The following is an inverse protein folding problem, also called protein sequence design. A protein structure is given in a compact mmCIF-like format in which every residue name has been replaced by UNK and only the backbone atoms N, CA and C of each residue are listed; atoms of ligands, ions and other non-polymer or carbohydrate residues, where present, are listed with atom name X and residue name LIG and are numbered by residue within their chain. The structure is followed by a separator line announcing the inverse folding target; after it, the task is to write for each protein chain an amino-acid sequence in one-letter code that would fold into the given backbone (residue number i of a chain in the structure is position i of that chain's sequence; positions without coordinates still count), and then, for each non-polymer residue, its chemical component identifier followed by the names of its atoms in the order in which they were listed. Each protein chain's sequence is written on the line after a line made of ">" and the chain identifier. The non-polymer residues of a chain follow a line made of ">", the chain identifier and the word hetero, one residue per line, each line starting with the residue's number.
data_IF_122736006015
#
_entry.id   IF_122736006015
#
_cell.length_a   1.000
_cell.length_b   1.000
_cell.length_c   1.000
_cell.angle_alpha   90.00
_cell.angle_beta   90.00
_cell.angle_gamma   90.00
#
_symmetry.space_group_name_H-M   'P 1'
#
loop_
_entity.id
_entity.type
_entity.pdbx_description
1 polymer ?
#
# COMPACT_ATOMS: atom_id res chain seq x y z
N UNK A 1 -4.60 4.74 20.84
CA UNK A 1 -5.56 4.13 20.33
C UNK A 1 -6.17 2.58 20.16
N UNK A 2 -7.13 2.70 20.13
CA UNK A 2 -7.76 1.07 20.08
C UNK A 2 -7.93 0.49 18.32
N UNK A 3 -7.04 -0.09 18.29
CA UNK A 3 -7.04 -0.93 16.74
C UNK A 3 -8.25 -1.10 15.88
N UNK A 4 -9.61 -1.52 16.39
CA UNK A 4 -10.85 -1.84 16.11
C UNK A 4 -11.91 -0.78 16.26
N UNK A 5 -11.84 0.33 17.28
CA UNK A 5 -12.70 0.90 17.72
C UNK A 5 -12.64 2.46 17.40
N UNK A 6 -13.49 3.37 17.13
CA UNK A 6 -13.28 4.80 16.55
C UNK A 6 -14.98 4.83 17.48
N UNK A 7 -14.72 6.79 17.11
CA UNK A 7 -16.20 7.25 17.42
C UNK A 7 -16.19 7.21 15.47
N UNK A 8 -15.87 7.58 14.73
CA UNK A 8 -16.34 7.86 13.67
C UNK A 8 -16.89 6.97 12.66
N UNK A 9 -17.66 6.91 11.73
CA UNK A 9 -18.15 5.99 10.93
C UNK A 9 -17.56 4.77 9.72
N UNK A 10 -16.02 5.33 9.85
CA UNK A 10 -15.63 4.35 9.21
C UNK A 10 -13.69 4.40 9.73
N UNK A 11 -13.08 3.35 9.78
CA UNK A 11 -11.69 3.05 10.04
C UNK A 11 -11.08 2.94 8.37
N UNK A 12 -10.07 2.93 7.79
CA UNK A 12 -9.37 2.99 6.78
C UNK A 12 -7.69 2.76 7.20
N UNK A 13 -7.03 1.25 7.33
CA UNK A 13 -6.34 0.73 7.25
C UNK A 13 -5.43 1.07 6.12
N UNK A 14 -4.41 1.73 5.66
CA UNK A 14 -3.39 1.68 4.74
C UNK A 14 -1.92 1.56 5.07
N UNK A 15 -1.36 1.21 3.82
CA UNK A 15 0.03 1.38 4.08
C UNK A 15 0.62 1.87 2.86
N UNK A 16 1.67 2.81 3.31
CA UNK A 16 2.19 3.60 1.99
C UNK A 16 3.20 2.78 0.99
N UNK A 17 3.13 1.65 1.08
CA UNK A 17 3.89 0.97 0.25
C UNK A 17 3.21 -0.38 -0.30
N UNK A 18 1.33 -0.10 0.01
CA UNK A 18 0.79 -0.70 -0.75
C UNK A 18 0.43 -0.03 -2.42
N UNK A 19 0.36 -0.63 -3.59
CA UNK A 19 0.36 0.01 -4.42
C UNK A 19 -1.34 0.06 -4.97
N UNK A 20 -2.48 -0.75 -4.37
CA UNK A 20 -3.75 -0.88 -4.22
C UNK A 20 -3.91 0.04 -2.87
N UNK A 21 -3.69 0.49 -1.57
CA UNK A 21 -3.36 1.52 -0.72
C UNK A 21 -3.89 3.26 -1.25
N UNK A 22 -2.20 3.00 -2.34
CA UNK A 22 -2.18 4.28 -2.95
C UNK A 22 -3.28 4.37 -4.43
N UNK A 23 -3.78 3.52 -4.91
CA UNK A 23 -5.10 3.66 -5.83
C UNK A 23 -6.44 3.77 -5.47
N UNK A 24 -6.57 3.02 -3.81
CA UNK A 24 -7.62 3.40 -2.91
C UNK A 24 -7.72 4.18 -2.84
N UNK A 25 -6.90 5.52 -1.86
CA UNK A 25 -7.12 6.50 -1.19
C UNK A 25 -7.95 7.49 -1.95
N UNK A 26 -7.63 7.63 -2.98
CA UNK A 26 -8.58 9.13 -3.28
C UNK A 26 -9.85 8.98 -3.37
N UNK A 27 -10.79 7.68 -4.59
CA UNK A 27 -11.71 7.20 -4.12
C UNK A 27 -12.16 7.04 -2.86
N UNK A 28 -11.63 6.72 -1.53
CA UNK A 28 -11.81 6.65 -0.31
C UNK A 28 -12.01 7.78 0.21
N UNK A 29 -11.41 8.57 -0.13
CA UNK A 29 -11.12 9.69 0.28
C UNK A 29 -12.65 10.86 -0.61
N UNK A 30 -12.97 10.19 -1.80
CA UNK A 30 -14.36 10.70 -2.35
C UNK A 30 -15.13 10.50 -1.45
N UNK A 31 -15.53 9.78 -0.74
CA UNK A 31 -16.35 9.12 0.12
C UNK A 31 -16.73 10.08 1.42
N UNK A 32 -15.83 10.89 1.76
CA UNK A 32 -16.20 12.23 2.83
C UNK A 32 -17.07 13.31 2.39
N UNK A 33 -16.79 13.90 1.29
CA UNK A 33 -17.11 14.67 0.42
C UNK A 33 -18.97 13.96 -0.17
N UNK A 34 -19.36 12.96 -0.66
CA UNK A 34 -20.51 12.80 -1.36
C UNK A 34 -21.46 11.75 0.07
N UNK A 35 -20.50 11.87 0.97
CA UNK A 35 -21.74 11.42 2.31
C UNK A 35 -21.63 12.36 3.34
N UNK A 36 -20.46 13.00 3.60
CA UNK A 36 -20.58 14.17 4.49
C UNK A 36 -19.98 12.83 5.64
N UNK A 37 -19.52 12.13 5.77
CA UNK A 37 -18.65 11.46 6.33
C UNK A 37 -17.23 11.98 7.35
N UNK A 38 -16.86 11.63 7.87
CA UNK A 38 -15.26 11.71 8.56
C UNK A 38 -14.80 10.01 8.88
N UNK A 39 -13.14 10.02 8.12
CA UNK A 39 -12.74 8.79 7.89
C UNK A 39 -11.73 8.93 9.25
N UNK A 40 -11.83 7.73 9.77
CA UNK A 40 -10.16 7.53 10.43
C UNK A 40 -9.63 6.72 10.19
N UNK A 41 -8.30 7.32 9.06
CA UNK A 41 -7.39 7.12 8.96
C UNK A 41 -6.26 6.23 9.25
N UNK A 42 -5.54 5.29 9.31
CA UNK A 42 -4.62 4.55 10.31
C UNK A 42 -3.41 4.63 9.56
N UNK A 43 -2.44 4.06 9.83
CA UNK A 43 -1.01 3.15 9.33
C UNK A 43 -1.07 2.09 9.62
N UNK A 44 -0.88 1.02 8.50
CA UNK A 44 -1.18 -0.29 9.19
C UNK A 44 0.80 -0.40 8.43
N UNK A 45 1.54 -1.35 9.09
CA UNK A 45 2.66 -2.05 8.44
C UNK A 45 2.91 -3.59 8.27
N UNK A 46 2.86 -3.74 6.80
CA UNK A 46 2.75 -4.51 6.18
C UNK A 46 3.66 -5.43 5.98
N UNK A 47 3.68 -7.33 6.73
CA UNK A 47 4.62 -7.54 6.81
C UNK A 47 4.95 -8.35 5.08
N UNK A 48 5.06 -7.39 4.22
CA UNK A 48 5.18 -8.71 3.09
C UNK A 48 6.51 -9.97 2.76
N UNK A 49 7.36 -9.27 3.95
CA UNK A 49 8.27 -10.83 3.12
C UNK A 49 8.12 -11.82 3.87
N UNK A 50 7.05 -11.61 5.02
CA UNK A 50 6.49 -13.58 5.79
C UNK A 50 5.38 -13.99 4.56
N UNK A 51 4.62 -13.13 3.53
CA UNK A 51 3.39 -13.85 2.73
C UNK A 51 4.30 -14.34 1.37
N UNK A 52 4.96 -13.34 0.81
CA UNK A 52 5.55 -12.85 -0.71
C UNK A 52 7.39 -12.69 -0.78
N UNK A 53 8.08 -13.49 0.51
CA UNK A 53 8.98 -13.52 0.60
C UNK A 53 9.36 -11.59 -0.19
N UNK A 54 10.97 -11.34 -0.19
CA UNK A 54 11.60 -10.37 -0.33
C UNK A 54 12.34 -10.76 -1.60
N UNK A 55 12.44 -9.74 -2.46
CA UNK A 55 13.86 -9.07 -3.50
C UNK A 55 14.38 -8.14 -3.43
N UNK A 56 15.27 -8.19 -4.62
CA UNK A 56 16.32 -6.29 -4.48
C UNK A 56 16.54 -6.37 -5.49
N UNK A 57 16.14 -5.22 -6.53
CA UNK A 57 17.19 -4.77 -7.92
C UNK A 57 18.17 -4.11 -7.34
N UNK A 58 18.93 -4.22 -8.13
CA UNK A 58 20.15 -2.67 -8.37
C UNK A 58 19.38 -1.73 -9.99
N UNK A 59 20.17 -0.29 -9.63
CA UNK A 59 19.75 0.63 -10.61
C UNK A 59 19.24 0.35 -11.98
N UNK A 60 20.10 -1.16 -12.40
CA UNK A 60 19.99 -1.72 -14.21
C UNK A 60 18.70 -2.76 -13.77
N UNK A 61 17.78 -2.61 -13.08
CA UNK A 61 16.77 -3.29 -12.46
C UNK A 61 17.03 -5.13 -12.08
N UNK A 62 18.56 -5.27 -12.33
CA UNK A 62 18.90 -6.83 -12.20
C UNK A 62 18.66 -7.23 -10.46
N UNK A 63 17.87 -8.47 -10.46
CA UNK A 63 17.46 -9.00 -8.94
C UNK A 63 18.85 -9.41 -8.61
N UNK A 64 19.55 -8.70 -7.25
CA UNK A 64 21.00 -8.86 -6.78
C UNK A 64 20.60 -9.43 -5.15
N UNK A 65 19.36 -9.66 -4.69
CA UNK A 65 19.02 -11.07 -3.18
C UNK A 65 17.36 -11.05 -3.88
N UNK A 66 17.26 -12.17 -3.44
CA UNK A 66 16.00 -13.03 -3.20
C UNK A 66 15.89 -14.52 -2.60
N UNK A 67 14.80 -14.35 -1.48
CA UNK A 67 14.39 -15.65 -0.72
C UNK A 67 12.63 -15.95 -1.78
N UNK A 68 12.12 -16.06 -3.03
CA UNK A 68 10.78 -15.57 -3.35
C UNK A 68 10.96 -17.58 -3.84
N UNK A 69 10.02 -17.50 -3.36
CA UNK A 69 9.51 -19.18 -4.66
C UNK A 69 9.12 -18.66 -5.97
N UNK A 70 9.22 -19.61 -7.00
CA UNK A 70 8.67 -19.62 -8.01
C UNK A 70 7.03 -18.80 -8.26
N UNK A 71 6.25 -19.52 -7.23
CA UNK A 71 4.50 -19.07 -6.96
C UNK A 71 4.82 -17.67 -6.13
N UNK A 72 5.77 -17.08 -5.33
CA UNK A 72 5.53 -16.02 -5.02
C UNK A 72 6.12 -15.24 -5.84
N UNK A 73 7.05 -15.17 -6.70
CA UNK A 73 7.15 -14.45 -7.83
C UNK A 73 6.01 -14.47 -8.77
N UNK A 74 5.48 -15.45 -9.34
CA UNK A 74 4.12 -15.62 -9.91
C UNK A 74 2.91 -14.42 -9.58
N UNK A 75 2.91 -14.62 -7.90
CA UNK A 75 2.08 -13.56 -7.06
C UNK A 75 2.22 -12.27 -7.11
N UNK A 76 3.42 -12.22 -7.18
CA UNK A 76 3.96 -10.50 -7.44
C UNK A 76 3.52 -10.47 -8.55
N UNK A 77 4.52 -10.86 -9.17
CA UNK A 77 3.74 -10.25 -11.02
C UNK A 77 2.43 -9.97 -11.34
N UNK A 78 1.68 -11.22 -10.97
CA UNK A 78 0.43 -10.52 -11.06
C UNK A 78 0.06 -9.71 -10.32
N UNK A 79 -0.17 -9.53 -9.04
CA UNK A 79 -0.46 -8.38 -8.35
C UNK A 79 -0.09 -7.16 -8.60
N UNK A 80 1.82 -7.12 -9.43
CA UNK A 80 1.61 -5.56 -10.07
C UNK A 80 1.00 -5.32 -11.42
N UNK A 81 0.55 -6.61 -12.22
CA UNK A 81 0.12 -6.50 -13.66
C UNK A 81 -1.71 -5.92 -13.29
N UNK A 82 -2.18 -6.16 -11.77
CA UNK A 82 -3.45 -6.01 -11.62
C UNK A 82 -3.62 -4.43 -10.93
N UNK A 83 -2.39 -4.32 -10.33
CA UNK A 83 -2.77 -2.81 -9.72
C UNK A 83 -2.23 -2.15 -10.83
N UNK A 84 -1.61 -1.80 -11.92
CA UNK A 84 -1.63 -1.25 -13.09
C UNK A 84 -2.78 -1.74 -13.94
N UNK A 85 -3.50 -2.18 -14.03
CA UNK A 85 -4.75 -2.03 -14.74
C UNK A 85 -6.05 -0.84 -14.14
N UNK A 86 -5.85 -1.44 -13.09
CA UNK A 86 -6.55 0.02 -12.28
C UNK A 86 -6.24 1.22 -12.00
N UNK A 87 -4.85 1.31 -11.83
CA UNK A 87 -4.12 2.51 -12.25
C UNK A 87 -4.38 3.60 -13.79
N UNK A 88 -4.64 2.34 -14.89
CA UNK A 88 -4.86 2.92 -16.23
C UNK A 88 -6.30 3.43 -16.26
N UNK A 89 -7.03 2.70 -15.46
CA UNK A 89 -8.60 3.20 -15.32
C UNK A 89 -9.05 5.10 -14.96
N UNK A 90 -7.54 5.25 -14.20
CA UNK A 90 -7.47 6.22 -13.57
C UNK A 90 -6.32 7.40 -14.09
N UNK A 91 -5.77 6.97 -15.54
CA UNK A 91 -4.89 7.38 -16.29
C UNK A 91 -3.30 8.06 -15.50
N UNK A 92 -2.97 6.99 -14.33
CA UNK A 92 -2.26 6.32 -13.49
C UNK A 92 -1.57 5.55 -14.05
N UNK A 93 0.15 6.05 -13.87
CA UNK A 93 1.26 4.89 -14.02
C UNK A 93 2.01 4.40 -13.06
N UNK A 94 1.63 3.37 -12.55
CA UNK A 94 2.70 2.76 -11.71
C UNK A 94 4.19 1.35 -11.84
N UNK A 95 4.77 2.28 -11.40
CA UNK A 95 6.44 1.36 -11.58
C UNK A 95 6.33 0.07 -10.38
N UNK A 96 7.25 -0.84 -10.94
CA UNK A 96 7.42 -1.78 -9.78
C UNK A 96 8.96 -1.24 -8.93
N UNK A 97 8.31 -1.93 -7.64
CA UNK A 97 9.15 -1.23 -6.76
C UNK A 97 10.73 -1.97 -7.09
N UNK A 98 11.61 -1.29 -6.56
CA UNK A 98 13.47 -1.53 -6.37
C UNK A 98 13.48 -2.98 -4.93
N UNK A 99 12.74 -2.56 -4.31
CA UNK A 99 12.84 -3.44 -3.35
C UNK A 99 11.21 -3.23 -2.32
N UNK A 100 11.35 -3.18 -0.88
CA UNK A 100 10.29 -3.50 0.29
C UNK A 100 10.82 -2.39 0.86
N UNK A 101 10.08 -1.04 1.03
CA UNK A 101 10.56 -0.04 1.51
C UNK A 101 9.91 -0.11 2.75
N UNK A 102 10.71 0.53 3.63
CA UNK A 102 10.59 0.90 5.10
C UNK A 102 9.32 1.92 5.10
N UNK A 103 7.67 1.79 5.24
CA UNK A 103 6.89 2.55 5.54
C UNK A 103 6.78 3.17 7.30
N UNK A 104 7.53 2.65 7.55
CA UNK A 104 7.35 3.00 9.24
C UNK A 104 7.22 4.85 9.64
N UNK A 105 7.88 5.45 9.16
CA UNK A 105 8.49 6.67 9.19
C UNK A 105 7.31 7.95 8.20
N UNK A 106 6.77 7.53 7.44
CA UNK A 106 5.29 8.25 6.76
C UNK A 106 4.17 7.57 7.63
N UNK A 107 3.91 6.88 8.58
CA UNK A 107 2.92 6.29 9.43
C UNK A 107 2.78 6.52 10.26
N UNK A 108 4.20 7.15 11.34
CA UNK A 108 4.54 7.40 12.26
C UNK A 108 4.15 9.39 11.73
N UNK A 109 4.12 9.64 10.31
CA UNK A 109 3.86 11.02 10.34
C UNK A 109 2.24 11.16 10.35
N UNK A 110 2.06 10.00 9.64
CA UNK A 110 0.36 9.91 9.47
C UNK A 110 -0.66 10.32 10.93
N UNK A 111 0.41 9.57 11.90
CA UNK A 111 -0.16 9.45 13.23
C UNK A 111 0.07 10.84 13.70
N UNK A 112 1.02 11.71 13.58
CA UNK A 112 1.26 13.11 13.96
C UNK A 112 0.25 14.12 13.57
N UNK A 113 0.14 14.01 12.32
CA UNK A 113 -1.25 14.96 11.52
C UNK A 113 -2.29 14.66 12.25
N UNK A 114 -2.44 13.45 12.67
CA UNK A 114 -3.99 13.85 13.28
C UNK A 114 -4.22 14.31 14.74
N UNK A 115 -3.02 14.43 15.73
CA UNK A 115 -3.08 15.32 16.57
C UNK A 115 -3.38 16.76 16.76
#
# INVERSE_FOLDING_TARGET
>A
MHPLETDKPLIVYMDFKSPYAYLAKDPTWQLEVDFGIAIDWRPLSLNIPSFLGSARVNDTGKVVEANRTPRQWEGVRYAYMDAKRYARLKDILIYGPRKIWDSSLAGIGMLWTQR
#
